data_IF_519456938051
#
_entry.id   IF_519456938051
#
_cell.length_a   1.000
_cell.length_b   1.000
_cell.length_c   1.000
_cell.angle_alpha   90.00
_cell.angle_beta   90.00
_cell.angle_gamma   90.00
#
_symmetry.space_group_name_H-M   'P 1'
#
loop_
_entity.id
_entity.type
_entity.pdbx_description
1 polymer ?
#
# COMPACT_ATOMS: atom_id res chain seq x y z
N UNK A 1 -4.18 29.56 -22.03
CA UNK A 1 -3.93 28.54 -21.22
C UNK A 1 -3.02 28.30 -20.08
N UNK A 2 -3.85 27.89 -19.12
CA UNK A 2 -3.14 28.22 -17.72
C UNK A 2 -2.66 26.83 -17.43
N UNK A 3 -1.85 26.45 -17.62
CA UNK A 3 -1.28 24.90 -17.42
C UNK A 3 -0.50 24.90 -15.95
N UNK A 4 -0.68 24.46 -15.15
CA UNK A 4 0.02 23.94 -13.73
C UNK A 4 1.21 22.65 -14.23
N UNK A 5 2.44 23.31 -13.78
CA UNK A 5 3.53 22.60 -13.85
C UNK A 5 3.34 21.06 -13.00
N UNK A 6 2.44 20.08 -13.73
CA UNK A 6 3.00 18.76 -13.04
C UNK A 6 3.71 18.03 -14.00
N UNK A 7 5.69 18.15 -14.10
CA UNK A 7 6.25 18.06 -14.26
C UNK A 7 6.73 16.93 -13.69
N UNK A 8 7.55 15.42 -14.28
CA UNK A 8 7.65 14.33 -13.50
C UNK A 8 8.48 15.03 -12.09
N UNK A 9 9.44 16.13 -11.94
CA UNK A 9 10.07 16.25 -10.70
C UNK A 9 8.63 17.41 -10.02
N UNK A 10 8.54 18.11 -10.23
CA UNK A 10 6.70 18.56 -9.19
C UNK A 10 6.34 17.20 -8.73
N UNK A 11 5.93 16.31 -9.66
CA UNK A 11 5.32 15.03 -8.95
C UNK A 11 6.43 14.42 -8.06
N UNK A 12 7.74 14.27 -8.56
CA UNK A 12 8.52 13.12 -8.06
C UNK A 12 8.86 13.92 -6.53
N UNK A 13 8.79 14.93 -6.64
CA UNK A 13 9.07 16.08 -4.96
C UNK A 13 7.89 15.70 -3.91
N UNK A 14 7.12 15.31 -4.50
CA UNK A 14 5.58 15.20 -2.99
C UNK A 14 5.83 14.21 -2.80
N UNK A 15 6.79 14.27 -1.16
CA UNK A 15 7.13 13.48 -0.68
C UNK A 15 5.65 13.08 0.50
N UNK A 16 4.69 13.92 0.78
CA UNK A 16 3.75 13.40 1.85
C UNK A 16 2.82 13.00 0.86
N UNK A 17 2.24 13.28 -0.39
CA UNK A 17 1.44 12.36 -0.62
C UNK A 17 1.88 10.64 -1.45
N UNK A 18 3.38 10.90 -0.94
CA UNK A 18 3.70 9.25 -1.65
C UNK A 18 4.06 9.20 -0.03
N UNK A 19 3.88 9.43 1.14
CA UNK A 19 3.82 8.74 2.29
C UNK A 19 2.27 8.40 2.56
N UNK A 20 0.79 9.06 1.59
CA UNK A 20 -0.25 8.58 1.79
C UNK A 20 -0.17 7.57 1.18
N UNK A 21 0.39 7.14 0.13
CA UNK A 21 0.15 6.23 -0.85
C UNK A 21 0.73 4.93 0.05
N UNK A 22 1.88 5.20 0.84
CA UNK A 22 2.58 4.22 0.97
C UNK A 22 1.67 3.58 2.20
N UNK A 23 1.34 4.62 3.21
CA UNK A 23 0.30 4.15 4.06
C UNK A 23 -1.21 3.58 3.86
N UNK A 24 -1.74 3.56 2.98
CA UNK A 24 -2.94 3.94 1.92
C UNK A 24 -2.15 1.64 1.16
N UNK A 25 -1.46 1.68 0.91
CA UNK A 25 -1.08 0.38 0.38
C UNK A 25 -0.70 -0.41 1.99
N UNK A 26 0.10 -0.20 2.87
CA UNK A 26 0.08 -0.61 4.17
C UNK A 26 -1.10 -1.04 4.54
N UNK A 27 -2.30 -0.10 4.78
CA UNK A 27 -3.56 -0.16 5.38
C UNK A 27 -4.40 -1.41 4.12
N UNK A 28 -4.54 -1.29 3.08
CA UNK A 28 -4.97 -1.70 2.32
C UNK A 28 -4.00 -2.42 1.29
N UNK A 29 -3.22 -3.49 1.08
CA UNK A 29 -2.60 -3.55 -0.07
C UNK A 29 -3.51 -3.66 -1.06
N UNK A 30 -3.05 -4.15 -2.10
CA UNK A 30 -4.11 -4.52 -3.62
C UNK A 30 -3.63 -5.74 -3.13
N UNK A 31 -3.15 -6.69 -3.12
CA UNK A 31 -3.12 -8.39 -3.14
C UNK A 31 -3.12 -8.60 -1.74
N UNK A 32 -3.70 -9.09 -0.76
CA UNK A 32 -3.83 -9.55 0.52
C UNK A 32 -2.59 -10.69 0.85
N UNK A 33 -2.63 -11.42 -0.23
CA UNK A 33 -1.37 -12.81 0.26
C UNK A 33 -0.66 -13.07 -0.89
N UNK A 34 0.73 -13.21 -0.80
CA UNK A 34 1.17 -14.01 -2.18
C UNK A 34 1.35 -15.19 -1.80
N UNK A 35 1.50 -16.26 -2.76
CA UNK A 35 1.28 -17.67 -2.81
C UNK A 35 2.76 -17.76 -3.63
N UNK A 36 3.52 -19.22 -3.01
CA UNK A 36 4.42 -19.84 -3.55
C UNK A 36 4.23 -21.63 -3.62
N UNK A 37 4.79 -22.30 -4.64
CA UNK A 37 4.71 -23.69 -4.47
C UNK A 37 6.55 -23.71 -4.44
N UNK A 38 6.58 -25.04 -3.48
CA UNK A 38 7.49 -25.54 -2.93
C UNK A 38 8.35 -26.94 -4.01
N UNK A 39 9.31 -26.22 -4.55
CA UNK A 39 9.80 -27.05 -6.12
C UNK A 39 10.64 -28.00 -5.65
N UNK A 40 11.60 -28.19 -4.43
CA UNK A 40 11.99 -29.03 -4.35
C UNK A 40 12.28 -29.26 -2.26
N UNK A 41 12.81 -29.71 -1.70
CA UNK A 41 12.83 -30.34 -0.38
C UNK A 41 13.31 -29.41 0.47
N UNK A 42 12.17 -28.50 1.30
CA UNK A 42 13.07 -27.23 2.05
C UNK A 42 12.75 -27.22 3.68
N UNK A 43 13.76 -27.22 4.51
CA UNK A 43 13.43 -26.91 5.72
C UNK A 43 13.48 -25.33 6.01
N UNK A 44 12.69 -24.82 6.61
CA UNK A 44 12.44 -23.64 7.30
C UNK A 44 13.45 -23.12 8.17
N UNK A 45 14.42 -22.49 7.68
CA UNK A 45 15.34 -22.34 8.97
C UNK A 45 15.01 -21.28 9.87
N UNK A 46 15.56 -22.39 11.15
CA UNK A 46 15.63 -21.67 12.55
C UNK A 46 14.15 -22.68 13.04
N UNK A 47 13.45 -23.71 12.22
CA UNK A 47 12.55 -24.25 12.73
C UNK A 47 12.76 -25.62 12.53
N UNK A 48 12.14 -26.82 13.39
CA UNK A 48 12.08 -28.44 12.50
C UNK A 48 10.73 -28.24 11.47
N UNK A 49 10.50 -27.38 10.77
CA UNK A 49 9.38 -27.82 9.67
C UNK A 49 10.16 -27.91 8.00
N UNK A 50 9.76 -28.98 7.90
CA UNK A 50 9.99 -29.47 6.43
C UNK A 50 9.13 -29.36 5.63
N UNK A 51 9.15 -28.60 4.48
CA UNK A 51 8.14 -28.27 2.92
C UNK A 51 8.42 -29.65 1.83
N UNK A 52 7.85 -29.81 1.85
CA UNK A 52 7.45 -31.87 0.88
C UNK A 52 7.16 -30.65 -0.82
N UNK A 53 7.83 -30.99 -1.56
CA UNK A 53 7.31 -30.64 -3.10
C UNK A 53 5.98 -30.63 -3.41
N UNK A 54 5.60 -29.41 -4.11
CA UNK A 54 4.13 -29.60 -4.29
C UNK A 54 3.38 -28.50 -2.81
N UNK A 55 4.23 -28.47 -1.93
CA UNK A 55 3.13 -27.95 -0.76
C UNK A 55 2.89 -26.27 -0.90
N UNK A 56 1.88 -25.77 -1.15
CA UNK A 56 1.61 -24.39 -1.60
C UNK A 56 2.16 -23.51 -0.15
N UNK A 57 2.56 -22.46 -0.52
CA UNK A 57 3.24 -21.35 1.19
C UNK A 57 2.54 -19.92 0.49
N UNK A 58 1.70 -19.61 1.89
CA UNK A 58 0.80 -18.04 1.72
C UNK A 58 1.54 -17.27 2.43
N UNK A 59 2.24 -16.27 2.02
CA UNK A 59 2.52 -15.30 2.78
C UNK A 59 1.12 -14.00 2.98
N UNK A 60 1.15 -14.07 4.47
CA UNK A 60 0.16 -13.35 4.51
C UNK A 60 0.14 -11.64 4.59
N UNK A 61 0.31 -10.98 3.42
CA UNK A 61 0.90 -9.44 3.07
C UNK A 61 -0.43 -8.91 4.34
N UNK A 62 -1.49 -8.98 4.04
CA UNK A 62 -2.43 -7.92 5.11
C UNK A 62 -1.91 -8.21 6.44
N UNK A 63 -1.73 -9.24 7.42
CA UNK A 63 -1.56 -9.93 8.55
C UNK A 63 0.09 -9.52 8.77
N UNK A 64 0.55 -9.10 7.94
CA UNK A 64 1.87 -8.68 8.25
C UNK A 64 2.34 -7.04 8.31
N UNK A 65 1.00 -6.54 7.74
CA UNK A 65 0.93 -4.63 7.52
C UNK A 65 0.05 -4.46 8.89
N UNK A 66 -0.36 -5.55 9.22
CA UNK A 66 -1.10 -5.01 10.53
C UNK A 66 -0.49 -5.23 11.67
N UNK A 67 0.56 -6.13 11.74
CA UNK A 67 1.25 -6.50 12.85
C UNK A 67 1.64 -5.26 13.73
N UNK A 68 1.23 -5.39 15.03
CA UNK A 68 1.77 -4.23 15.91
C UNK A 68 3.31 -4.20 16.39
N UNK A 69 3.73 -5.59 16.28
CA UNK A 69 5.09 -6.02 16.16
C UNK A 69 6.54 -4.66 15.36
N UNK A 70 5.45 -5.26 14.28
CA UNK A 70 6.21 -3.71 12.69
C UNK A 70 5.55 -2.65 12.51
N UNK A 71 4.17 -2.56 13.34
CA UNK A 71 3.21 -1.30 12.88
C UNK A 71 2.69 -0.53 14.03
N UNK A 72 2.99 -0.17 15.16
CA UNK A 72 2.58 0.43 16.43
C UNK A 72 1.56 1.56 16.40
N UNK A 73 -0.17 0.73 16.41
CA UNK A 73 -1.19 1.03 16.00
C UNK A 73 -1.47 0.91 14.50
N UNK A 74 -2.00 -0.62 14.45
CA UNK A 74 -1.76 -0.73 13.33
C UNK A 74 -3.15 -0.47 12.60
N UNK A 75 -3.68 0.09 12.98
CA UNK A 75 -5.53 0.37 12.29
C UNK A 75 -5.69 1.91 12.50
N UNK A 76 -4.45 2.47 12.71
CA UNK A 76 -4.55 4.36 12.42
C UNK A 76 -3.80 4.61 11.17
N UNK A 77 -4.59 5.20 10.71
CA UNK A 77 -3.75 5.80 8.90
C UNK A 77 -3.30 7.09 9.68
N UNK A 78 -1.73 6.52 9.63
CA UNK A 78 -0.29 7.84 9.52
C UNK A 78 0.25 7.60 8.55
N UNK A 79 0.50 9.05 7.76
CA UNK A 79 1.39 8.87 6.51
C UNK A 79 2.89 9.15 6.89
N UNK A 80 2.95 10.10 8.31
CA UNK A 80 4.07 10.33 8.49
C UNK A 80 5.49 9.00 9.51
N UNK A 81 4.44 7.79 9.21
CA UNK A 81 4.95 5.89 9.47
C UNK A 81 6.24 6.44 8.23
N UNK A 82 6.38 6.76 7.36
CA UNK A 82 7.01 6.81 6.07
C UNK A 82 7.72 7.93 5.70
N UNK A 83 7.48 8.75 6.90
CA UNK A 83 8.49 10.15 6.45
C UNK A 83 9.91 9.67 7.01
N UNK A 84 10.83 10.90 5.52
CA UNK A 84 12.49 10.62 5.74
C UNK A 84 12.90 11.24 7.12
N UNK A 85 12.33 12.18 8.09
CA UNK A 85 13.19 12.18 9.26
C UNK A 85 11.99 12.01 10.76
N UNK A 86 11.30 11.03 10.36
CA UNK A 86 10.64 10.56 11.19
C UNK A 86 11.58 9.66 12.78
N UNK A 87 11.08 8.88 13.62
CA UNK A 87 11.63 8.41 14.33
C UNK A 87 12.38 7.57 13.79
N UNK A 88 11.98 6.42 12.68
CA UNK A 88 12.58 6.11 11.49
C UNK A 88 13.57 6.60 10.45
N UNK A 89 14.28 7.20 10.08
CA UNK A 89 14.45 7.49 8.98
C UNK A 89 14.44 7.02 7.89
N UNK A 90 14.16 7.54 6.37
CA UNK A 90 13.42 7.10 5.66
C UNK A 90 14.09 6.29 4.84
N UNK A 91 12.75 5.48 4.01
CA UNK A 91 13.11 3.98 3.17
C UNK A 91 12.94 2.79 4.24
N UNK A 92 11.59 1.91 4.71
CA UNK A 92 11.58 1.25 5.53
C UNK A 92 11.88 1.65 6.52
N UNK A 93 12.08 2.78 7.60
CA UNK A 93 12.39 3.20 8.90
C UNK A 93 13.01 1.75 9.67
N UNK A 94 14.15 1.26 8.77
CA UNK A 94 14.85 -0.13 9.70
C UNK A 94 14.21 -1.22 10.55
N UNK A 95 12.49 -1.09 9.37
CA UNK A 95 11.78 -2.57 9.43
C UNK A 95 12.65 -3.78 9.09
N UNK A 96 12.06 -4.53 9.64
CA UNK A 96 13.05 -6.05 8.75
C UNK A 96 12.67 -6.35 7.49
N UNK A 97 13.42 -6.23 6.64
CA UNK A 97 12.90 -6.92 5.45
C UNK A 97 12.26 -7.42 5.41
N UNK A 98 11.06 -7.42 4.01
CA UNK A 98 9.77 -8.28 4.56
C UNK A 98 8.48 -8.17 5.00
N UNK A 99 8.91 -6.92 5.80
CA UNK A 99 7.51 -6.40 6.24
C UNK A 99 6.69 -5.76 5.20
N UNK A 100 7.06 -5.09 4.86
CA UNK A 100 6.51 -3.98 3.47
C UNK A 100 6.06 -4.33 2.11
N UNK A 101 5.55 -5.08 1.72
CA UNK A 101 5.46 -6.07 0.70
C UNK A 101 4.24 -5.49 -0.20
N UNK A 102 3.78 -4.05 -0.57
CA UNK A 102 2.37 -3.77 -1.23
C UNK A 102 2.47 -3.82 -2.59
N UNK A 103 4.21 -4.46 -3.55
CA UNK A 103 4.64 -4.54 -4.52
C UNK A 103 5.36 -6.30 -4.63
N UNK A 104 4.93 -7.18 -3.55
CA UNK A 104 5.96 -8.25 -3.25
C UNK A 104 7.28 -7.57 -3.19
N UNK A 105 8.28 -8.92 -3.11
CA UNK A 105 9.57 -8.62 -2.83
C UNK A 105 10.30 -9.69 -3.58
N UNK A 106 12.40 -9.59 -3.81
CA UNK A 106 12.75 -10.47 -3.78
C UNK A 106 12.67 -10.63 -6.00
N UNK A 107 12.99 -11.47 -7.10
CA UNK A 107 13.49 -11.66 -8.17
C UNK A 107 12.09 -12.06 -8.99
N UNK A 108 10.36 -11.90 -7.76
CA UNK A 108 9.18 -11.55 -8.12
C UNK A 108 8.47 -10.35 -7.87
N UNK A 109 9.25 -9.56 -7.28
CA UNK A 109 8.70 -7.80 -7.08
C UNK A 109 7.91 -7.64 -8.30
N UNK A 110 7.51 -6.45 -8.35
CA UNK A 110 6.55 -6.37 -9.11
C UNK A 110 7.42 -4.95 -9.98
N UNK A 111 7.43 -5.13 -11.40
CA UNK A 111 8.38 -4.51 -12.41
C UNK A 111 7.61 -3.28 -12.26
N UNK A 112 6.17 -2.66 -12.29
CA UNK A 112 5.56 -1.85 -12.60
C UNK A 112 5.35 -0.88 -11.27
N UNK A 113 6.36 -0.77 -10.17
CA UNK A 113 6.08 -0.16 -8.92
C UNK A 113 6.28 1.67 -8.83
N UNK A 114 7.30 1.34 -10.50
CA UNK A 114 7.94 3.36 -10.35
C UNK A 114 6.86 3.67 -10.83
N UNK A 115 6.16 2.62 -12.38
CA UNK A 115 5.15 3.80 -12.89
C UNK A 115 4.06 3.50 -12.17
N UNK A 116 3.72 2.27 -11.37
CA UNK A 116 2.36 2.77 -10.04
C UNK A 116 2.06 3.91 -9.91
N UNK A 117 3.94 4.44 -8.81
CA UNK A 117 3.74 5.08 -7.93
C UNK A 117 3.67 6.59 -8.32
N UNK A 118 4.31 6.76 -10.03
CA UNK A 118 4.33 8.32 -10.64
C UNK A 118 2.72 8.55 -11.00
N UNK A 119 1.87 7.12 -11.82
CA UNK A 119 0.73 7.30 -11.69
C UNK A 119 -0.05 7.80 -10.61
N UNK A 120 -0.32 7.00 -9.94
CA UNK A 120 -1.08 7.35 -8.99
C UNK A 120 -0.85 8.89 -8.19
N UNK A 121 0.95 9.30 -8.05
CA UNK A 121 0.59 10.97 -7.21
C UNK A 121 -0.04 12.08 -8.30
N UNK A 122 0.43 11.66 -9.95
CA UNK A 122 -0.07 12.45 -10.50
C UNK A 122 -1.53 12.61 -11.13
N UNK A 123 -2.15 11.19 -10.76
CA UNK A 123 -4.07 11.10 -10.80
C UNK A 123 -4.43 11.84 -9.43
N UNK A 124 -3.84 11.44 -8.19
CA UNK A 124 -4.19 12.22 -7.09
C UNK A 124 -3.86 13.39 -7.13
N UNK A 125 -2.35 13.82 -7.50
CA UNK A 125 -2.19 15.42 -7.49
C UNK A 125 -3.35 16.18 -7.95
N UNK A 126 -3.40 15.66 -9.55
CA UNK A 126 -4.09 16.78 -10.26
C UNK A 126 -5.82 16.68 -9.74
N UNK A 127 -6.43 15.51 -9.45
CA UNK A 127 -7.51 15.71 -8.64
C UNK A 127 -7.92 16.28 -7.49
N UNK A 128 -6.96 16.47 -6.72
CA UNK A 128 -7.39 16.94 -5.52
C UNK A 128 -6.41 18.61 -5.51
N UNK A 129 -6.21 19.06 -6.73
CA UNK A 129 -5.83 20.38 -6.96
C UNK A 129 -7.25 20.88 -7.42
N UNK A 130 -8.12 19.86 -7.79
CA UNK A 130 -9.15 20.90 -8.46
C UNK A 130 -10.63 20.49 -7.72
N UNK A 131 -10.49 19.19 -6.92
CA UNK A 131 -11.40 19.22 -5.88
C UNK A 131 -11.41 19.07 -4.46
N UNK A 132 -12.53 19.36 -4.12
CA UNK A 132 -12.36 18.82 -2.43
C UNK A 132 -13.44 17.64 -2.09
N UNK A 133 -12.49 17.25 -1.63
CA UNK A 133 -13.07 15.83 -1.45
C UNK A 133 -13.84 15.60 0.32
N UNK A 134 -15.04 15.16 0.83
CA UNK A 134 -15.55 14.82 1.99
C UNK A 134 -16.26 13.83 2.06
N UNK A 135 -16.59 13.25 3.05
CA UNK A 135 -17.50 12.18 3.42
C UNK A 135 -19.23 12.69 2.80
N UNK A 136 -19.15 11.44 2.28
CA UNK A 136 -20.83 11.78 2.00
C UNK A 136 -21.59 10.87 3.01
N UNK A 137 -23.45 11.23 3.42
CA UNK A 137 -24.10 9.61 4.02
C UNK A 137 -24.19 8.38 3.95
N UNK A 138 -23.10 8.47 2.87
CA UNK A 138 -23.35 6.49 2.30
C UNK A 138 -21.54 6.17 2.50
N UNK A 139 -20.39 7.14 3.10
CA UNK A 139 -19.16 6.51 3.36
C UNK A 139 -19.76 5.76 4.33
N UNK A 140 -18.75 4.59 4.40
CA UNK A 140 -18.81 3.46 5.54
C UNK A 140 -17.10 4.00 6.07
N UNK A 141 -17.59 3.79 7.63
CA UNK A 141 -16.56 4.26 8.69
C UNK A 141 -14.84 3.30 8.57
N UNK A 142 -15.72 2.00 8.43
CA UNK A 142 -14.63 0.96 8.17
C UNK A 142 -15.16 -0.05 6.39
N UNK A 143 -13.89 0.02 6.02
CA UNK A 143 -14.07 -0.97 4.69
C UNK A 143 -13.98 -2.17 5.14
N UNK A 144 -15.26 -2.69 4.59
CA UNK A 144 -14.81 -4.64 4.41
C UNK A 144 -14.83 -4.79 2.92
N UNK A 145 -13.92 -5.71 3.12
CA UNK A 145 -13.28 -6.04 1.66
C UNK A 145 -14.47 -7.35 1.13
N UNK A 146 -14.46 -7.18 -0.13
CA UNK A 146 -15.26 -8.02 -1.05
C UNK A 146 -14.41 -9.68 -1.22
N UNK A 147 -15.28 -10.24 -0.14
CA UNK A 147 -14.30 -11.65 0.01
C UNK A 147 -13.98 -12.61 -1.03
N UNK A 148 -14.93 -12.32 -2.11
CA UNK A 148 -14.71 -12.98 -4.06
C UNK A 148 -13.78 -12.54 -4.57
N UNK A 149 -13.17 -11.29 -4.13
CA UNK A 149 -12.74 -10.58 -5.27
C UNK A 149 -10.72 -10.82 -4.65
N UNK A 150 -9.92 -11.23 -6.08
CA UNK A 150 -8.74 -11.42 -5.86
C UNK A 150 -8.37 -10.11 -5.81
N UNK A 151 -8.56 -8.52 -5.79
CA UNK A 151 -7.63 -7.64 -5.57
C UNK A 151 -8.65 -7.16 -4.68
N UNK A 152 -7.76 -6.32 -3.48
CA UNK A 152 -8.26 -6.08 -2.62
C UNK A 152 -9.49 -4.70 -3.13
N UNK A 153 -11.16 -5.04 -2.79
CA UNK A 153 -12.07 -4.33 -3.56
C UNK A 153 -12.83 -4.38 -2.48
N UNK A 154 -13.13 -2.85 -2.07
CA UNK A 154 -14.30 -2.76 -1.17
C UNK A 154 -15.86 -3.07 -1.57
N UNK A 155 -16.46 -3.59 -0.37
CA UNK A 155 -17.57 -4.13 -0.71
C UNK A 155 -18.38 -2.94 -1.05
N UNK A 156 -19.46 -2.91 -1.63
CA UNK A 156 -20.25 -1.68 -1.92
C UNK A 156 -19.61 -0.38 -2.48
N UNK A 157 -18.58 -0.46 -2.93
CA UNK A 157 -18.24 0.31 -3.42
C UNK A 157 -17.37 1.75 -2.01
N UNK A 158 -16.77 2.56 -2.93
CA UNK A 158 -16.72 3.93 -2.13
C UNK A 158 -17.35 5.14 -2.70
N UNK A 159 -17.75 5.49 -1.80
CA UNK A 159 -18.93 6.61 -1.74
C UNK A 159 -17.90 8.29 -1.46
N UNK A 160 -17.99 9.29 -1.65
CA UNK A 160 -17.35 10.41 -1.42
C UNK A 160 -18.25 11.86 -2.06
N UNK A 161 -18.27 12.67 -1.65
CA UNK A 161 -18.66 13.93 -1.95
C UNK A 161 -17.58 14.89 -2.58
N UNK A 162 -17.78 14.87 -3.50
CA UNK A 162 -16.25 15.67 -4.60
C UNK A 162 -17.36 17.34 -5.01
N UNK A 163 -16.48 17.89 -4.57
CA UNK A 163 -16.73 19.73 -4.58
C UNK A 163 -15.57 20.48 -5.30
N UNK A 164 -15.86 20.60 -6.79
CA UNK A 164 -15.17 21.92 -7.01
C UNK A 164 -13.90 22.85 -6.32
N UNK A 165 -12.75 22.72 -6.34
CA UNK A 165 -12.13 23.55 -5.76
C UNK A 165 -12.70 25.34 -6.33
N UNK A 166 -13.54 26.33 -5.35
CA UNK A 166 -13.24 27.46 -5.47
C UNK A 166 -11.45 28.14 -6.04
N UNK A 167 -11.44 28.97 -6.59
CA UNK A 167 -10.21 29.36 -6.89
C UNK A 167 -9.55 30.18 -6.09
#
# INVERSE_FOLDING_TARGET
>A
MYGLPFSYEAISSMNYLEQCLKETMRKYPPVQALARVCTKQFRVPGTDLDLDVGTAVLIPVYAIHHDPQYYPEPDTFNPDRFAKDGDGGGGDNGRPSGVFLPFGDGPRICIGMRFAMLEMKLALAQFLHRYLVTLSDKSCTRIEFEPASFLSCPKGGIWLNVNKRKA
#
